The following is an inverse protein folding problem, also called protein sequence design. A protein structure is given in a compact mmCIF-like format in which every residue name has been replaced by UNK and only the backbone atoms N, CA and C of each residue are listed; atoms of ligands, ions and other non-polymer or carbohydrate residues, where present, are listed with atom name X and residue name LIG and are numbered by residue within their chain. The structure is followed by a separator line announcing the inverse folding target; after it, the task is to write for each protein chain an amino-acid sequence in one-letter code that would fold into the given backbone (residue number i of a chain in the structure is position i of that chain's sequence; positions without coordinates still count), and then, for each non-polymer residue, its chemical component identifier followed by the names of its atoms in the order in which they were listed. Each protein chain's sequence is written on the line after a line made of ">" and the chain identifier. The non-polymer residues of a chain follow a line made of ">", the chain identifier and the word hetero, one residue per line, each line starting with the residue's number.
data_IF_066958484306
#
_entry.id   IF_066958484306
#
_cell.length_a   1.000
_cell.length_b   1.000
_cell.length_c   1.000
_cell.angle_alpha   90.00
_cell.angle_beta   90.00
_cell.angle_gamma   90.00
#
_symmetry.space_group_name_H-M   'P 1'
#
loop_
_entity.id
_entity.type
_entity.pdbx_description
1 polymer ?
#
# COMPACT_ATOMS: atom_id res chain seq x y z
N UNK A 1 4.54 -0.10 6.56
CA UNK A 1 4.84 -0.42 5.50
C UNK A 1 6.21 0.33 4.46
N UNK A 2 7.39 0.78 4.89
CA UNK A 2 8.18 1.43 4.39
C UNK A 2 8.69 0.97 2.80
N UNK A 3 7.80 2.03 1.98
CA UNK A 3 8.41 1.71 0.09
C UNK A 3 9.20 2.16 0.12
N UNK A 4 10.55 1.08 0.17
CA UNK A 4 12.22 1.17 -0.74
C UNK A 4 11.71 0.90 -1.87
N UNK A 5 11.53 2.27 -2.66
CA UNK A 5 11.99 1.71 -4.15
C UNK A 5 13.57 1.36 -4.68
N UNK A 6 13.20 0.26 -4.40
CA UNK A 6 14.61 -0.24 -5.21
C UNK A 6 14.64 0.22 -6.40
N UNK A 7 15.16 1.13 -6.82
CA UNK A 7 15.11 1.28 -8.64
C UNK A 7 16.21 0.80 -8.98
N UNK A 8 16.17 -0.81 -8.90
CA UNK A 8 17.67 -1.41 -9.89
C UNK A 8 18.22 0.09 -11.06
N UNK A 9 19.08 0.55 -10.93
CA UNK A 9 19.90 1.07 -11.85
C UNK A 9 20.00 0.70 -12.68
N UNK A 10 19.17 0.15 -13.42
CA UNK A 10 19.18 0.25 -15.21
C UNK A 10 18.82 1.59 -15.73
N UNK A 11 19.15 2.72 -16.23
CA UNK A 11 18.89 3.86 -17.08
C UNK A 11 17.59 3.49 -17.37
N UNK A 12 16.27 4.11 -16.81
CA UNK A 12 15.43 4.89 -17.49
C UNK A 12 15.51 6.17 -16.94
N UNK A 13 16.19 6.80 -17.77
CA UNK A 13 15.70 8.61 -17.96
C UNK A 13 15.17 8.17 -18.51
N UNK A 14 14.08 8.78 -17.70
CA UNK A 14 12.55 9.69 -18.14
C UNK A 14 12.76 11.30 -18.89
N UNK A 15 13.59 11.10 -19.87
CA UNK A 15 14.01 12.29 -20.67
C UNK A 15 12.40 12.16 -21.62
N UNK A 16 11.63 12.83 -21.32
CA UNK A 16 10.75 13.61 -22.36
C UNK A 16 9.49 12.74 -22.57
N UNK A 17 8.75 13.11 -22.53
CA UNK A 17 7.30 12.03 -22.62
C UNK A 17 7.34 12.51 -24.20
N UNK A 18 7.36 11.70 -25.28
CA UNK A 18 7.45 12.14 -26.56
C UNK A 18 6.33 11.13 -27.37
N UNK A 19 4.58 12.00 -26.33
CA UNK A 19 3.47 11.41 -27.77
C UNK A 19 3.93 11.97 -29.26
N UNK A 20 4.76 10.74 -30.07
CA UNK A 20 4.52 10.93 -31.43
C UNK A 20 3.49 10.23 -31.66
N UNK A 21 2.48 10.70 -32.52
CA UNK A 21 1.68 10.53 -32.96
C UNK A 21 1.58 10.12 -34.57
N UNK A 22 1.05 9.03 -34.16
CA UNK A 22 0.83 7.39 -35.53
C UNK A 22 1.54 7.66 -36.54
N UNK A 23 2.54 6.41 -36.63
CA UNK A 23 2.89 5.59 -37.88
C UNK A 23 1.82 4.74 -38.10
N UNK A 24 0.97 4.70 -38.58
CA UNK A 24 0.10 3.39 -39.25
C UNK A 24 1.36 2.57 -39.78
N UNK A 25 1.52 1.49 -39.16
CA UNK A 25 2.28 0.23 -39.46
C UNK A 25 0.90 -1.14 -39.55
N UNK A 26 0.24 -0.82 -40.86
CA UNK A 26 -0.51 -2.13 -41.51
C UNK A 26 0.56 -3.22 -41.06
N UNK A 27 0.35 -3.91 -40.15
CA UNK A 27 0.88 -5.45 -40.21
C UNK A 27 -0.67 -6.16 -39.76
N UNK A 28 -1.15 -6.91 -40.65
CA UNK A 28 -1.99 -7.95 -40.62
C UNK A 28 -1.49 -9.15 -40.02
N UNK A 29 -1.34 -9.18 -38.55
CA UNK A 29 -1.40 -10.38 -37.54
C UNK A 29 -2.61 -11.30 -37.79
N UNK A 30 -2.30 -12.21 -38.74
CA UNK A 30 -3.20 -13.36 -38.52
C UNK A 30 -3.75 -13.28 -37.29
N UNK A 31 -5.27 -13.61 -36.73
CA UNK A 31 -5.52 -13.91 -35.37
C UNK A 31 -5.44 -15.32 -35.20
N UNK A 32 -4.07 -15.68 -34.66
CA UNK A 32 -3.97 -17.21 -34.03
C UNK A 32 -5.40 -17.17 -32.96
N UNK A 33 -6.19 -18.43 -33.74
CA UNK A 33 -7.04 -18.74 -32.43
C UNK A 33 -6.98 -19.11 -31.40
N UNK A 34 -7.37 -17.86 -30.42
CA UNK A 34 -6.62 -17.94 -29.17
C UNK A 34 -7.36 -19.29 -28.59
N UNK A 35 -6.58 -20.62 -28.45
CA UNK A 35 -7.24 -21.72 -27.96
C UNK A 35 -7.61 -21.21 -26.27
N UNK A 36 -9.22 -21.41 -26.98
CA UNK A 36 -9.86 -21.03 -25.10
C UNK A 36 -9.54 -21.87 -24.23
N UNK A 37 -8.92 -22.09 -22.91
CA UNK A 37 -8.27 -22.43 -21.69
C UNK A 37 -9.60 -22.87 -21.05
N UNK A 38 -9.61 -24.24 -20.86
CA UNK A 38 -10.47 -24.99 -20.35
C UNK A 38 -11.26 -24.37 -19.05
N UNK A 39 -12.56 -24.99 -19.26
CA UNK A 39 -13.82 -25.32 -17.75
C UNK A 39 -13.28 -26.14 -16.93
N UNK A 40 -12.80 -26.09 -15.48
CA UNK A 40 -12.73 -26.67 -14.44
C UNK A 40 -14.05 -26.68 -13.77
N UNK A 41 -15.29 -27.93 -14.07
CA UNK A 41 -16.11 -27.89 -13.70
C UNK A 41 -16.43 -28.80 -11.76
N UNK A 42 -16.84 -28.22 -11.08
CA UNK A 42 -17.46 -29.06 -9.98
C UNK A 42 -16.41 -29.10 -9.08
N UNK A 43 -15.46 -28.46 -8.98
CA UNK A 43 -13.99 -27.81 -8.39
C UNK A 43 -14.48 -27.36 -6.89
N UNK A 44 -14.22 -28.53 -5.85
CA UNK A 44 -13.37 -28.02 -3.91
C UNK A 44 -12.50 -27.05 -3.98
N UNK A 45 -13.16 -26.06 -3.12
CA UNK A 45 -11.68 -25.09 -2.61
C UNK A 45 -11.63 -25.65 -1.12
N UNK A 46 -10.01 -25.87 -1.66
CA UNK A 46 -9.58 -27.13 -0.33
C UNK A 46 -8.55 -25.89 0.51
N UNK A 47 -8.30 -24.80 0.19
CA UNK A 47 -6.69 -23.71 0.82
C UNK A 47 -7.20 -22.66 0.72
N UNK A 48 -6.45 -21.75 1.41
CA UNK A 48 -6.30 -20.48 1.43
C UNK A 48 -4.44 -20.24 0.99
N UNK A 49 -4.23 -19.52 0.11
CA UNK A 49 -3.33 -19.51 -0.40
C UNK A 49 -2.60 -17.59 0.14
N UNK A 50 -1.69 -17.32 -0.43
CA UNK A 50 -0.98 -15.95 -0.31
C UNK A 50 -1.75 -15.25 -1.12
N UNK A 51 -1.85 -14.07 -0.73
CA UNK A 51 -2.52 -12.42 -1.42
C UNK A 51 -3.88 -12.66 -1.85
N UNK A 52 -4.41 -13.40 -0.68
CA UNK A 52 -5.95 -13.57 -0.63
C UNK A 52 -6.76 -14.35 -2.26
N UNK A 53 -5.95 -15.43 -2.60
CA UNK A 53 -6.40 -16.43 -2.96
C UNK A 53 -6.75 -17.49 -2.80
N UNK A 54 -7.96 -18.07 -2.88
CA UNK A 54 -7.93 -19.30 -2.65
C UNK A 54 -7.47 -20.31 -3.49
N UNK A 55 -7.37 -21.98 -3.17
CA UNK A 55 -6.60 -22.88 -4.38
C UNK A 55 -7.87 -24.44 -3.85
N UNK A 56 -7.56 -25.03 -5.37
CA UNK A 56 -7.94 -25.96 -4.83
C UNK A 56 -6.69 -26.77 -5.85
N UNK A 57 -6.87 -28.15 -5.61
CA UNK A 57 -5.66 -29.40 -5.98
C UNK A 57 -6.72 -30.02 -7.85
N UNK A 58 -5.83 -30.22 -8.93
CA UNK A 58 -6.35 -31.13 -9.74
C UNK A 58 -5.50 -31.81 -10.23
N UNK A 59 -5.10 -32.89 -10.13
CA UNK A 59 -3.79 -34.02 -10.34
C UNK A 59 -3.18 -33.16 -10.79
N UNK A 60 -2.40 -33.38 -9.34
CA UNK A 60 -1.28 -32.39 -9.07
C UNK A 60 -1.38 -31.06 -9.60
N UNK A 61 -2.42 -30.67 -9.99
CA UNK A 61 -1.92 -29.12 -10.56
C UNK A 61 -2.64 -28.41 -9.09
N UNK A 62 -1.50 -27.16 -8.92
CA UNK A 62 -2.49 -25.94 -7.99
C UNK A 62 -3.35 -25.22 -8.46
N UNK A 63 -4.59 -24.83 -8.48
CA UNK A 63 -5.58 -23.55 -9.11
C UNK A 63 -5.87 -22.69 -7.82
N UNK A 64 -4.98 -21.44 -8.18
CA UNK A 64 -5.55 -20.23 -7.67
C UNK A 64 -6.59 -19.69 -8.31
N UNK A 65 -7.50 -19.37 -7.26
CA UNK A 65 -8.92 -18.76 -7.67
C UNK A 65 -9.29 -17.61 -5.77
N UNK A 66 -9.19 -16.17 -6.82
CA UNK A 66 -10.12 -15.51 -5.88
C UNK A 66 -10.86 -15.88 -5.51
N UNK A 67 -11.45 -14.96 -4.33
CA UNK A 67 -13.28 -14.65 -4.02
C UNK A 67 -13.63 -15.66 -3.83
N UNK A 68 -12.86 -16.70 -3.71
CA UNK A 68 -13.22 -18.02 -3.18
C UNK A 68 -13.20 -18.63 -1.78
N UNK A 69 -13.47 -19.19 -1.01
CA UNK A 69 -13.19 -19.73 0.18
C UNK A 69 -13.33 -21.42 0.31
N UNK A 70 -12.44 -22.28 1.54
CA UNK A 70 -12.29 -23.40 1.54
C UNK A 70 -14.06 -23.57 1.73
N UNK A 71 -14.27 -24.98 0.98
CA UNK A 71 -15.76 -25.53 1.03
C UNK A 71 -16.64 -24.94 0.11
N UNK A 72 -16.29 -23.62 -0.41
CA UNK A 72 -16.74 -23.87 -2.16
C UNK A 72 -16.99 -24.74 -3.11
N UNK A 73 -17.68 -25.11 -3.44
CA UNK A 73 -17.76 -26.09 -4.36
C UNK A 73 -18.00 -25.43 -5.92
N UNK A 74 -17.47 -25.15 -6.87
CA UNK A 74 -17.51 -23.85 -8.24
C UNK A 74 -17.18 -24.60 -9.34
N UNK A 75 -16.99 -23.71 -10.31
CA UNK A 75 -16.99 -24.06 -11.69
C UNK A 75 -15.90 -23.23 -12.13
N UNK A 76 -15.06 -23.22 -12.30
CA UNK A 76 -13.81 -22.20 -12.85
C UNK A 76 -13.24 -22.24 -14.45
N UNK A 77 -13.17 -21.22 -14.56
CA UNK A 77 -12.33 -20.94 -16.34
C UNK A 77 -11.11 -20.47 -16.03
N UNK A 78 -10.28 -21.13 -16.62
CA UNK A 78 -9.08 -20.78 -16.43
C UNK A 78 -8.23 -19.80 -17.37
N UNK A 79 -7.74 -18.86 -16.89
CA UNK A 79 -7.33 -17.42 -17.22
C UNK A 79 -5.95 -17.66 -17.74
N UNK A 80 -4.80 -18.36 -16.88
CA UNK A 80 -3.48 -18.58 -17.15
C UNK A 80 -2.89 -20.01 -17.01
N UNK A 81 -2.19 -20.34 -17.89
CA UNK A 81 -1.99 -22.05 -17.45
C UNK A 81 -0.36 -22.06 -17.77
N UNK A 82 0.49 -22.48 -15.97
CA UNK A 82 2.14 -22.62 -16.39
C UNK A 82 2.20 -24.38 -16.08
N UNK A 83 3.12 -24.30 -15.51
CA UNK A 83 3.92 -25.94 -15.84
C UNK A 83 3.29 -26.30 -14.81
N UNK A 84 3.07 -25.91 -13.06
CA UNK A 84 2.73 -26.60 -12.19
C UNK A 84 1.35 -25.96 -11.02
N UNK A 85 0.98 -25.00 -12.12
CA UNK A 85 -0.05 -24.54 -11.18
C UNK A 85 -0.95 -23.94 -12.58
N UNK A 86 -2.59 -23.31 -12.61
CA UNK A 86 -2.82 -22.34 -12.92
C UNK A 86 -3.65 -21.35 -12.29
N UNK A 87 -4.01 -19.96 -12.99
CA UNK A 87 -5.00 -19.27 -12.05
C UNK A 87 -6.49 -19.13 -12.94
N UNK A 88 -7.47 -19.44 -12.14
CA UNK A 88 -9.18 -19.59 -12.75
C UNK A 88 -9.76 -18.65 -11.96
N UNK A 89 -11.08 -18.13 -12.71
CA UNK A 89 -11.53 -17.39 -11.87
C UNK A 89 -12.80 -18.05 -12.27
N UNK A 90 -13.98 -18.03 -10.73
CA UNK A 90 -15.02 -18.45 -10.58
C UNK A 90 -15.96 -17.89 -11.79
N UNK A 91 -16.84 -18.70 -12.38
CA UNK A 91 -17.82 -18.25 -13.20
C UNK A 91 -19.66 -18.99 -12.84
N UNK A 92 -19.28 -20.17 -11.84
CA UNK A 92 -20.59 -20.63 -11.14
C UNK A 92 -20.13 -20.88 -9.53
N UNK A 93 -21.29 -20.77 -8.58
CA UNK A 93 -21.03 -21.42 -7.88
C UNK A 93 -21.99 -22.60 -7.76
N UNK A 94 -21.62 -23.79 -7.28
CA UNK A 94 -22.62 -24.75 -7.19
C UNK A 94 -22.61 -25.25 -5.86
N UNK A 95 -22.18 -24.78 -4.61
CA UNK A 95 -22.27 -25.06 -3.74
C UNK A 95 -21.38 -23.94 -2.68
N UNK A 96 -22.02 -22.70 -1.68
CA UNK A 96 -21.16 -22.11 -0.65
C UNK A 96 -21.12 -23.06 0.20
N UNK A 97 -19.70 -22.43 0.97
CA UNK A 97 -19.08 -22.76 1.87
C UNK A 97 -20.42 -22.30 3.21
N UNK A 98 -19.98 -23.08 4.23
CA UNK A 98 -20.66 -22.38 5.57
C UNK A 98 -19.59 -21.38 6.34
N UNK A 99 -18.55 -21.70 5.82
CA UNK A 99 -17.36 -20.64 6.07
C UNK A 99 -17.50 -19.38 5.51
N UNK A 100 -18.08 -18.93 4.72
CA UNK A 100 -18.58 -17.30 4.38
C UNK A 100 -19.20 -16.67 5.26
N UNK A 101 -18.96 -15.33 4.82
CA UNK A 101 -20.07 -14.37 5.46
C UNK A 101 -20.16 -13.46 4.63
N UNK A 102 -21.48 -12.74 5.00
CA UNK A 102 -21.48 -11.58 4.37
C UNK A 102 -20.83 -10.30 3.95
N UNK A 103 -19.98 -9.90 2.78
CA UNK A 103 -19.03 -8.95 3.34
C UNK A 103 -19.88 -7.19 3.21
N UNK A 104 -18.98 -6.17 4.26
CA UNK A 104 -19.51 -5.16 5.07
C UNK A 104 -19.47 -4.18 3.69
N UNK A 105 -18.93 -4.22 2.48
CA UNK A 105 -18.51 -3.11 1.14
C UNK A 105 -19.53 -3.85 0.19
N UNK A 106 -20.29 -3.39 -0.16
CA UNK A 106 -20.84 -2.72 -1.32
C UNK A 106 -20.31 -3.16 -2.95
N UNK A 107 -18.80 -2.76 -2.44
CA UNK A 107 -18.07 -2.71 -3.56
C UNK A 107 -17.12 -3.90 -3.57
N UNK A 108 -17.38 -4.84 -2.60
CA UNK A 108 -16.11 -6.35 -2.84
C UNK A 108 -16.61 -6.36 -3.97
N UNK A 109 -15.50 -6.92 -4.25
CA UNK A 109 -14.94 -8.39 -5.23
C UNK A 109 -15.02 -7.78 -6.80
N UNK A 110 -15.28 -5.86 -6.87
CA UNK A 110 -14.95 -4.88 -7.93
C UNK A 110 -13.77 -3.64 -7.55
N UNK A 111 -13.93 -3.68 -6.27
CA UNK A 111 -13.11 -2.85 -6.08
C UNK A 111 -11.71 -3.89 -5.47
N UNK A 112 -10.24 -3.15 -6.27
CA UNK A 112 -8.96 -4.30 -5.73
C UNK A 112 -8.93 -3.78 -4.19
N UNK A 113 -9.27 -3.39 -3.22
CA UNK A 113 -8.67 -2.48 -2.26
C UNK A 113 -8.59 -3.76 -1.14
N UNK A 114 -9.85 -4.68 -0.59
CA UNK A 114 -9.70 -5.42 0.02
C UNK A 114 -9.99 -7.01 -0.53
N UNK A 115 -9.44 -8.07 -0.20
CA UNK A 115 -9.67 -9.13 -0.75
C UNK A 115 -10.60 -10.69 -0.23
N UNK A 116 -10.86 -10.67 1.43
CA UNK A 116 -11.40 -11.47 2.03
C UNK A 116 -12.73 -11.27 3.28
N UNK A 117 -12.88 -10.30 2.42
CA UNK A 117 -14.14 -9.88 3.03
C UNK A 117 -15.87 -10.55 3.10
N UNK A 118 -15.37 -11.96 2.55
CA UNK A 118 -16.03 -13.06 2.19
C UNK A 118 -15.57 -14.09 3.57
N UNK A 119 -14.78 -13.56 4.34
CA UNK A 119 -13.96 -15.15 5.17
C UNK A 119 -14.53 -14.57 6.50
N UNK A 120 -14.76 -14.83 7.51
CA UNK A 120 -14.18 -14.21 8.69
C UNK A 120 -13.14 -13.91 9.66
N UNK A 121 -13.16 -13.00 10.41
CA UNK A 121 -12.04 -12.30 10.41
C UNK A 121 -11.01 -13.48 11.26
N UNK A 122 -11.46 -13.99 12.12
CA UNK A 122 -11.10 -15.32 13.17
C UNK A 122 -10.37 -15.92 12.00
N UNK A 123 -10.77 -16.93 10.47
CA UNK A 123 -9.87 -17.76 9.53
C UNK A 123 -9.09 -16.80 8.76
N UNK A 124 -8.87 -15.41 8.29
CA UNK A 124 -8.25 -14.67 8.11
C UNK A 124 -7.04 -14.65 9.03
N UNK A 125 -7.56 -15.05 10.04
CA UNK A 125 -5.81 -14.77 10.99
C UNK A 125 -5.24 -16.27 11.02
N UNK A 126 -5.88 -17.26 10.98
CA UNK A 126 -5.55 -18.74 11.37
C UNK A 126 -5.06 -18.70 9.71
N UNK A 127 -5.53 -18.24 8.34
CA UNK A 127 -4.95 -18.39 6.94
C UNK A 127 -3.56 -17.76 7.36
N UNK A 128 -3.32 -16.60 8.05
CA UNK A 128 -2.41 -15.67 7.67
C UNK A 128 -0.99 -16.23 8.63
N UNK A 129 -1.39 -17.10 9.58
CA UNK A 129 -0.44 -17.62 10.63
C UNK A 129 0.07 -18.93 9.80
N UNK A 130 -0.78 -19.40 9.29
CA UNK A 130 -0.52 -20.55 8.67
C UNK A 130 0.65 -20.46 7.60
N UNK A 131 0.21 -19.26 6.96
CA UNK A 131 0.76 -19.09 5.74
C UNK A 131 2.59 -18.50 5.99
N UNK A 132 2.47 -17.41 6.98
CA UNK A 132 4.03 -17.20 7.67
C UNK A 132 4.91 -18.68 8.22
N UNK A 133 4.03 -19.26 8.91
CA UNK A 133 4.29 -20.78 9.46
C UNK A 133 5.09 -21.72 8.19
N UNK A 134 4.46 -21.75 6.99
CA UNK A 134 4.85 -22.52 5.69
C UNK A 134 5.67 -22.03 4.89
N UNK A 135 5.74 -20.59 4.97
CA UNK A 135 7.10 -19.89 4.27
C UNK A 135 8.22 -20.20 5.53
N UNK A 136 7.97 -19.73 6.49
CA UNK A 136 9.46 -19.88 7.49
C UNK A 136 10.04 -21.33 7.55
N UNK A 137 8.76 -22.38 7.50
CA UNK A 137 9.86 -23.86 7.33
C UNK A 137 9.97 -24.64 6.20
N UNK A 138 9.26 -24.14 5.02
CA UNK A 138 9.26 -24.51 3.60
C UNK A 138 10.13 -23.96 2.85
N UNK A 139 10.29 -22.98 2.54
CA UNK A 139 11.48 -22.16 2.03
C UNK A 139 12.41 -21.30 2.57
N UNK A 140 12.58 -20.59 4.38
CA UNK A 140 14.00 -20.68 4.89
C UNK A 140 14.52 -21.62 5.72
N UNK A 141 13.64 -22.81 5.40
CA UNK A 141 13.89 -24.02 6.27
C UNK A 141 14.39 -23.71 7.28
N UNK A 142 14.03 -22.64 8.30
CA UNK A 142 14.32 -22.16 9.27
C UNK A 142 13.71 -22.91 10.65
N UNK A 143 14.63 -23.51 11.95
CA UNK A 143 13.79 -23.84 12.73
C UNK A 143 13.25 -22.74 13.34
N UNK A 144 12.14 -23.39 14.41
CA UNK A 144 11.18 -22.14 14.62
C UNK A 144 11.03 -22.94 16.20
N UNK A 145 12.12 -22.08 17.25
CA UNK A 145 11.78 -22.90 18.50
C UNK A 145 10.64 -22.54 19.46
N UNK A 146 9.87 -20.96 19.25
CA UNK A 146 8.58 -20.96 19.18
C UNK A 146 8.13 -20.48 17.99
N UNK A 147 6.63 -20.22 18.09
CA UNK A 147 6.08 -19.79 17.10
C UNK A 147 4.35 -19.57 17.67
N UNK A 148 4.90 -17.66 18.25
CA UNK A 148 3.14 -17.27 18.68
C UNK A 148 2.66 -17.42 18.17
N UNK A 149 1.19 -17.55 18.56
CA UNK A 149 -0.32 -16.68 18.00
C UNK A 149 -0.20 -15.88 17.35
N UNK A 150 -0.67 -15.43 16.09
CA UNK A 150 -0.78 -14.27 15.42
C UNK A 150 -1.86 -13.30 16.31
N UNK A 151 -1.30 -12.04 16.50
CA UNK A 151 -2.15 -10.62 16.87
C UNK A 151 -3.22 -10.36 16.23
N UNK A 152 -4.07 -10.60 16.28
CA UNK A 152 -5.35 -10.00 15.41
C UNK A 152 -5.43 -8.07 15.75
N UNK A 153 -5.76 -7.85 14.73
CA UNK A 153 -6.39 -5.82 15.08
C UNK A 153 -8.03 -5.94 15.53
N UNK A 154 -7.84 -5.20 16.87
CA UNK A 154 -8.86 -5.00 17.55
C UNK A 154 -10.11 -4.37 16.59
N UNK A 155 -10.10 -3.84 15.46
CA UNK A 155 -10.69 -2.82 14.73
C UNK A 155 -10.67 -3.74 13.21
N UNK A 156 -11.39 -4.00 12.47
CA UNK A 156 -11.57 -5.12 11.41
C UNK A 156 -11.94 -4.30 9.90
N UNK A 157 -12.68 -2.75 10.80
CA UNK A 157 -12.51 -1.33 9.53
C UNK A 157 -12.60 -0.16 10.49
N UNK A 158 -12.86 0.91 9.57
CA UNK A 158 -12.29 2.37 10.23
C UNK A 158 -10.72 2.15 10.51
N UNK A 159 -10.31 1.40 10.44
CA UNK A 159 -8.73 1.34 11.14
C UNK A 159 -7.67 2.00 10.41
N UNK A 160 -7.62 2.48 9.06
CA UNK A 160 -6.65 3.02 7.83
C UNK A 160 -7.12 4.86 8.36
N UNK A 161 -5.21 5.23 8.60
CA UNK A 161 -5.69 7.27 8.75
C UNK A 161 -4.80 7.24 7.36
N UNK A 162 -4.68 6.77 6.23
CA UNK A 162 -4.63 7.00 5.08
C UNK A 162 -5.34 5.99 3.69
N UNK A 163 -6.09 6.83 2.98
CA UNK A 163 -6.62 6.89 1.18
C UNK A 163 -6.09 7.47 0.31
N UNK A 164 -6.12 7.04 -0.39
CA UNK A 164 -5.70 7.70 -1.82
C UNK A 164 -6.31 7.17 -3.03
N UNK A 165 -7.35 8.02 -3.30
CA UNK A 165 -8.25 8.23 -4.89
C UNK A 165 -7.75 8.90 -5.77
N UNK A 166 -7.67 8.11 -6.72
CA UNK A 166 -7.74 8.46 -8.39
C UNK A 166 -9.26 9.31 -8.70
N UNK A 167 -8.87 10.73 -9.24
CA UNK A 167 -9.62 10.99 -10.30
C UNK A 167 -9.43 10.74 -12.03
N UNK A 168 -10.56 10.31 -12.83
CA UNK A 168 -10.66 10.31 -13.96
C UNK A 168 -11.96 10.82 -14.59
N UNK A 169 -11.92 10.76 -16.02
CA UNK A 169 -12.93 10.67 -16.84
C UNK A 169 -12.95 9.67 -17.42
N UNK A 170 -12.58 8.22 -17.23
CA UNK A 170 -12.75 6.83 -17.06
C UNK A 170 -13.48 6.36 -16.12
N UNK A 171 -14.26 6.52 -16.19
CA UNK A 171 -15.30 5.22 -14.82
C UNK A 171 -15.64 4.13 -15.58
N UNK A 172 -15.04 3.13 -14.11
CA UNK A 172 -15.46 1.44 -14.30
C UNK A 172 -16.90 1.54 -15.01
N UNK A 173 -17.31 0.56 -15.66
CA UNK A 173 -18.83 0.30 -15.95
C UNK A 173 -18.62 -1.66 -15.48
N UNK A 174 -19.84 -1.62 -14.54
CA UNK A 174 -19.95 -3.01 -13.87
C UNK A 174 -20.02 -3.99 -15.73
N UNK A 175 -20.37 -5.25 -15.27
CA UNK A 175 -21.24 -6.32 -16.49
C UNK A 175 -22.05 -5.76 -17.19
N UNK A 176 -23.40 -5.46 -16.38
CA UNK A 176 -24.46 -5.64 -15.94
C UNK A 176 -25.09 -4.21 -16.60
N UNK A 177 -23.73 -2.67 -16.06
CA UNK A 177 -24.08 -1.45 -17.60
C UNK A 177 -23.40 -1.64 -18.72
N UNK A 178 -22.71 -2.60 -19.03
CA UNK A 178 -21.75 -2.73 -20.47
C UNK A 178 -23.02 -3.94 -21.01
N UNK A 179 -23.72 -4.94 -20.53
CA UNK A 179 -25.08 -5.79 -20.94
C UNK A 179 -25.97 -4.72 -21.20
N UNK A 180 -26.36 -3.87 -20.50
CA UNK A 180 -27.70 -2.73 -20.67
C UNK A 180 -27.25 -1.58 -21.83
N UNK A 181 -26.66 -1.84 -22.55
CA UNK A 181 -26.32 -1.25 -23.69
C UNK A 181 -26.64 0.29 -23.65
N UNK A 182 -26.09 0.85 -22.14
CA UNK A 182 -26.64 2.40 -21.72
C UNK A 182 -25.28 2.77 -22.19
N UNK A 183 -26.02 4.35 -22.88
CA UNK A 183 -24.90 5.08 -23.73
C UNK A 183 -24.77 6.54 -22.42
N UNK A 184 -23.47 6.57 -21.87
CA UNK A 184 -23.27 7.59 -21.01
C UNK A 184 -22.24 9.13 -21.50
N UNK A 185 -23.05 9.85 -21.26
CA UNK A 185 -22.07 11.28 -21.18
C UNK A 185 -21.17 11.53 -21.02
N UNK A 186 -20.39 12.12 -21.54
CA UNK A 186 -18.69 12.12 -21.17
C UNK A 186 -19.00 12.43 -19.61
N UNK A 187 -19.83 13.59 -19.02
CA UNK A 187 -19.74 14.09 -17.88
C UNK A 187 -20.35 12.62 -16.45
N UNK A 188 -20.82 11.95 -16.98
CA UNK A 188 -21.32 10.56 -16.47
C UNK A 188 -20.09 9.71 -15.99
N UNK A 189 -19.02 9.98 -17.28
CA UNK A 189 -17.85 9.04 -17.21
C UNK A 189 -16.67 9.47 -15.93
N UNK A 190 -17.15 10.79 -15.61
CA UNK A 190 -16.47 11.51 -14.20
C UNK A 190 -15.96 10.61 -12.87
N UNK A 191 -15.47 10.07 -12.58
CA UNK A 191 -15.36 9.17 -11.43
C UNK A 191 -14.26 9.55 -10.46
N UNK A 192 -14.41 9.55 -8.95
CA UNK A 192 -13.12 9.52 -8.10
C UNK A 192 -13.59 8.17 -7.12
N UNK A 193 -12.40 7.42 -6.94
CA UNK A 193 -12.62 6.25 -6.44
C UNK A 193 -11.36 5.71 -6.35
N UNK A 194 -11.55 3.96 -6.75
CA UNK A 194 -10.02 3.35 -6.88
C UNK A 194 -9.55 2.52 -8.35
N UNK A 195 -8.39 2.47 -8.50
CA UNK A 195 -8.25 1.69 -9.46
C UNK A 195 -8.63 0.28 -9.62
N UNK A 196 -9.28 -0.08 -11.21
CA UNK A 196 -9.39 -1.56 -11.22
C UNK A 196 -7.86 -2.15 -11.45
N UNK A 197 -7.95 -3.16 -10.82
CA UNK A 197 -6.67 -4.51 -11.08
C UNK A 197 -6.80 -4.83 -12.22
N UNK A 198 -5.71 -4.45 -13.05
CA UNK A 198 -5.00 -4.62 -14.64
C UNK A 198 -6.04 -3.47 -15.52
N UNK A 199 -6.57 -2.44 -15.04
CA UNK A 199 -7.04 -1.25 -15.63
C UNK A 199 -6.85 0.03 -15.17
N UNK A 200 -5.32 0.22 -15.66
CA UNK A 200 -4.94 1.13 -14.62
C UNK A 200 -5.30 2.85 -15.06
N UNK A 201 -6.32 2.95 -16.38
CA UNK A 201 -6.52 4.45 -16.31
C UNK A 201 -8.26 4.60 -16.01
N UNK A 202 -8.72 3.29 -15.78
CA UNK A 202 -10.06 3.50 -15.30
C UNK A 202 -10.09 3.28 -13.39
N UNK A 203 -11.29 4.25 -13.19
CA UNK A 203 -11.59 4.54 -11.73
C UNK A 203 -12.84 3.64 -11.51
N UNK A 204 -12.95 2.83 -10.40
CA UNK A 204 -14.48 2.55 -10.15
C UNK A 204 -14.97 3.76 -8.76
N UNK A 205 -15.90 3.84 -9.13
CA UNK A 205 -16.50 5.12 -8.49
C UNK A 205 -16.87 4.62 -6.95
N UNK A 206 -16.40 5.17 -5.90
CA UNK A 206 -16.65 4.76 -4.49
C UNK A 206 -17.54 5.59 -3.67
N UNK A 207 -18.91 5.55 -3.00
CA UNK A 207 -19.40 6.15 -2.41
C UNK A 207 -19.49 6.07 -0.90
N UNK A 208 -18.92 4.88 -0.76
CA UNK A 208 -18.91 4.73 0.90
C UNK A 208 -17.74 3.65 1.00
N UNK A 209 -16.36 3.76 1.31
CA UNK A 209 -15.27 3.04 1.79
C UNK A 209 -15.12 2.54 3.30
N UNK A 210 -15.07 1.71 3.89
CA UNK A 210 -15.10 1.30 5.08
C UNK A 210 -13.96 1.15 5.54
N UNK A 211 -12.82 1.49 5.25
CA UNK A 211 -11.40 1.39 5.96
C UNK A 211 -10.92 2.13 6.74
N UNK A 212 -11.39 3.67 6.63
CA UNK A 212 -11.27 4.89 7.29
C UNK A 212 -12.52 5.36 8.10
N UNK A 213 -12.45 6.22 8.80
CA UNK A 213 -13.41 7.00 9.56
C UNK A 213 -14.17 8.23 8.24
N UNK A 214 -15.67 7.93 9.22
CA UNK A 214 -16.48 8.16 7.48
C UNK A 214 -16.41 9.31 6.91
N UNK A 215 -15.90 10.43 8.16
CA UNK A 215 -15.33 11.96 7.61
C UNK A 215 -14.64 11.48 5.92
N UNK A 216 -14.13 11.04 5.63
CA UNK A 216 -13.42 10.69 4.51
C UNK A 216 -14.41 10.56 3.61
N UNK A 217 -14.94 10.10 3.76
CA UNK A 217 -15.79 9.61 2.70
C UNK A 217 -17.20 10.94 2.49
N UNK A 218 -17.40 11.53 3.15
CA UNK A 218 -18.39 13.12 3.04
C UNK A 218 -17.34 13.99 2.01
N UNK A 219 -15.61 14.07 3.04
CA UNK A 219 -15.09 15.03 2.12
C UNK A 219 -14.83 14.49 0.51
N UNK A 220 -14.29 13.12 0.40
CA UNK A 220 -14.54 12.70 -1.16
C UNK A 220 -15.81 12.92 -1.79
N UNK A 221 -16.94 12.65 -1.56
CA UNK A 221 -18.11 12.71 -2.25
C UNK A 221 -18.42 13.99 -2.28
N UNK A 222 -17.83 15.22 -1.44
CA UNK A 222 -17.96 16.65 -1.87
C UNK A 222 -17.73 17.18 -2.70
N UNK A 223 -16.13 16.86 -3.10
CA UNK A 223 -14.94 17.12 -3.78
C UNK A 223 -15.57 16.72 -5.29
N UNK A 224 -16.17 15.46 -5.30
CA UNK A 224 -16.87 15.07 -6.85
C UNK A 224 -18.14 15.80 -7.22
N UNK A 225 -18.69 16.06 -5.99
CA UNK A 225 -20.21 16.76 -6.47
C UNK A 225 -20.13 18.52 -6.48
N UNK A 226 -18.99 19.22 -6.10
CA UNK A 226 -18.82 20.16 -6.06
C UNK A 226 -17.62 19.92 -7.99
N UNK A 227 -17.28 18.85 -7.96
CA UNK A 227 -16.37 18.95 -9.56
C UNK A 227 -17.37 19.07 -10.40
N UNK A 228 -18.47 17.89 -10.06
CA UNK A 228 -19.15 17.93 -11.60
C UNK A 228 -20.19 19.02 -11.70
N UNK A 229 -21.11 19.46 -10.16
CA UNK A 229 -21.73 20.74 -10.32
C UNK A 229 -21.24 22.50 -11.13
N UNK A 230 -19.59 22.14 -11.18
CA UNK A 230 -19.00 23.87 -11.56
C UNK A 230 -18.60 23.19 -12.96
N UNK A 231 -18.86 21.96 -13.70
CA UNK A 231 -17.61 21.02 -14.73
C UNK A 231 -16.75 21.42 -14.81
N UNK A 232 -15.91 21.10 -13.31
CA UNK A 232 -14.82 20.88 -13.54
C UNK A 232 -13.95 19.40 -14.50
N UNK A 233 -13.00 19.60 -15.26
CA UNK A 233 -12.36 18.60 -15.62
C UNK A 233 -11.81 17.21 -14.90
N UNK A 234 -11.71 16.27 -15.21
CA UNK A 234 -11.37 15.06 -14.58
C UNK A 234 -10.09 14.20 -15.43
N UNK A 235 -9.02 13.87 -14.57
CA UNK A 235 -7.46 14.02 -15.61
C UNK A 235 -8.03 12.34 -16.30
N UNK A 236 -7.54 12.85 -17.34
CA UNK A 236 -7.41 11.81 -19.01
C UNK A 236 -5.78 10.84 -18.57
N UNK A 237 -5.62 10.28 -17.74
CA UNK A 237 -4.14 9.21 -18.03
C UNK A 237 -3.37 9.07 -19.16
N UNK A 238 -4.48 8.70 -20.11
CA UNK A 238 -3.54 8.70 -20.91
C UNK A 238 -3.65 9.59 -21.99
N UNK A 239 -4.72 10.56 -22.51
CA UNK A 239 -4.47 11.62 -22.73
C UNK A 239 -3.51 12.55 -22.37
N UNK A 240 -3.57 12.49 -20.86
CA UNK A 240 -2.86 13.22 -20.07
C UNK A 240 -2.83 14.82 -19.81
N UNK A 241 -4.34 15.33 -19.80
CA UNK A 241 -5.07 16.38 -19.75
C UNK A 241 -6.46 16.31 -18.98
N UNK A 242 -6.42 17.57 -17.98
CA UNK A 242 -7.98 17.86 -17.12
C UNK A 242 -7.28 18.13 -15.91
N UNK A 243 -8.31 18.55 -15.06
CA UNK A 243 -7.75 19.22 -13.93
C UNK A 243 -7.21 18.75 -12.69
N UNK A 244 -8.78 18.00 -11.99
CA UNK A 244 -9.11 17.14 -11.07
C UNK A 244 -7.93 16.11 -11.55
N UNK A 245 -6.82 15.43 -9.94
CA UNK A 245 -6.05 14.20 -10.48
C UNK A 245 -5.97 13.05 -9.61
N UNK A 246 -5.91 13.59 -8.33
CA UNK A 246 -5.87 12.95 -7.31
C UNK A 246 -6.49 13.45 -6.08
N UNK A 247 -6.86 12.82 -4.88
CA UNK A 247 -6.86 13.17 -3.50
C UNK A 247 -6.43 12.23 -2.74
N UNK A 248 -5.34 12.56 -1.84
CA UNK A 248 -5.19 11.84 -0.54
C UNK A 248 -5.64 12.45 0.70
N UNK A 249 -6.50 11.77 1.76
CA UNK A 249 -6.82 12.20 3.15
C UNK A 249 -6.29 11.30 3.65
N UNK A 250 -5.99 12.40 4.92
CA UNK A 250 -5.14 11.19 6.06
C UNK A 250 -5.83 11.76 7.87
N UNK A 251 -6.06 11.08 8.46
CA UNK A 251 -6.39 11.19 9.72
C UNK A 251 -5.24 10.98 10.81
N UNK A 252 -5.46 11.78 12.17
CA UNK A 252 -4.57 10.95 12.94
C UNK A 252 -5.53 10.53 14.42
N UNK A 253 -4.44 10.30 15.22
CA UNK A 253 -5.51 9.56 16.35
C UNK A 253 -5.55 10.79 17.24
N UNK A 254 -4.88 12.38 17.03
CA UNK A 254 -5.03 13.14 17.78
C UNK A 254 -6.30 13.93 17.12
N UNK A 255 -6.94 13.34 16.30
CA UNK A 255 -8.18 14.18 15.81
C UNK A 255 -7.77 15.32 14.67
N UNK A 256 -7.00 15.35 14.38
CA UNK A 256 -6.03 16.42 12.82
C UNK A 256 -6.59 15.66 12.01
N UNK A 257 -6.73 16.38 10.80
CA UNK A 257 -7.09 15.77 8.99
C UNK A 257 -6.32 16.73 8.53
N UNK A 258 -5.59 15.77 7.28
CA UNK A 258 -5.05 16.34 6.20
C UNK A 258 -5.43 15.95 5.01
N UNK A 259 -6.04 17.06 4.22
CA UNK A 259 -6.67 16.34 2.55
C UNK A 259 -5.82 17.17 1.87
N UNK A 260 -4.47 16.73 0.83
CA UNK A 260 -4.16 16.69 -0.15
C UNK A 260 -4.89 16.27 -1.66
N UNK A 261 -5.32 17.70 -2.57
CA UNK A 261 -5.48 17.47 -3.93
C UNK A 261 -4.90 17.73 -4.97
N UNK A 262 -4.32 16.73 -5.89
CA UNK A 262 -3.23 16.70 -6.81
C UNK A 262 -4.48 17.55 -8.30
N UNK A 263 -3.63 18.40 -8.54
CA UNK A 263 -4.32 19.14 -10.06
C UNK A 263 -3.67 18.67 -11.08
N UNK A 264 -3.85 19.77 -12.19
CA UNK A 264 -2.43 19.11 -13.13
C UNK A 264 -3.51 20.58 -13.94
N UNK A 265 -2.73 21.61 -13.65
CA UNK A 265 -3.02 22.98 -14.55
C UNK A 265 -2.28 23.32 -16.33
N UNK A 266 -3.45 23.04 -17.09
CA UNK A 266 -3.31 22.70 -18.23
C UNK A 266 -4.21 23.48 -19.49
N UNK A 267 -5.12 24.36 -18.46
CA UNK A 267 -6.04 25.34 -19.08
C UNK A 267 -5.91 26.64 -18.84
N UNK A 268 -6.51 27.63 -19.44
CA UNK A 268 -6.83 29.06 -18.39
C UNK A 268 -7.55 28.52 -17.72
N UNK A 269 -7.34 29.52 -16.56
CA UNK A 269 -8.78 29.50 -15.40
C UNK A 269 -8.24 28.23 -14.23
N UNK A 270 -7.26 27.22 -15.05
CA UNK A 270 -7.71 26.17 -14.00
C UNK A 270 -7.21 26.26 -12.89
N UNK A 271 -6.22 26.85 -12.22
CA UNK A 271 -5.70 27.82 -10.66
C UNK A 271 -6.58 28.01 -10.09
N UNK A 272 -7.66 28.99 -10.95
CA UNK A 272 -8.65 29.32 -10.23
C UNK A 272 -10.02 28.76 -9.27
N UNK A 273 -9.96 27.67 -10.37
CA UNK A 273 -11.24 26.54 -10.92
C UNK A 273 -10.73 25.76 -9.19
N UNK A 274 -9.58 25.60 -9.29
CA UNK A 274 -8.79 24.76 -7.94
C UNK A 274 -9.03 25.57 -7.38
N UNK A 275 -8.81 26.85 -7.10
CA UNK A 275 -8.71 27.65 -5.69
C UNK A 275 -10.11 27.60 -5.28
N UNK A 276 -11.08 27.51 -6.14
CA UNK A 276 -12.50 27.74 -5.76
C UNK A 276 -13.18 26.27 -5.08
N UNK A 277 -12.54 25.14 -5.34
CA UNK A 277 -12.59 23.74 -4.91
C UNK A 277 -11.94 23.90 -3.51
N UNK A 278 -10.81 24.48 -3.94
CA UNK A 278 -10.27 24.54 -2.35
C UNK A 278 -10.88 25.45 -1.08
N UNK A 279 -11.90 26.82 -1.26
CA UNK A 279 -12.30 27.50 -0.90
C UNK A 279 -13.53 26.86 -0.19
N UNK A 280 -14.15 25.94 -1.06
CA UNK A 280 -15.16 25.18 -0.85
C UNK A 280 -14.65 24.15 0.14
N UNK A 281 -13.96 23.64 0.41
CA UNK A 281 -13.81 22.16 1.04
C UNK A 281 -13.30 22.99 2.31
N UNK A 282 -12.34 23.95 2.60
CA UNK A 282 -12.56 24.04 3.65
C UNK A 282 -13.23 25.33 4.45
N UNK A 283 -14.20 25.85 3.61
CA UNK A 283 -15.56 26.23 4.55
C UNK A 283 -16.46 25.13 4.77
N UNK A 284 -17.01 24.18 3.77
CA UNK A 284 -17.59 22.90 4.43
C UNK A 284 -17.13 22.08 5.53
N UNK A 285 -15.63 22.15 5.67
CA UNK A 285 -14.96 20.60 6.46
C UNK A 285 -14.14 21.61 7.69
N UNK A 286 -14.59 22.69 8.34
CA UNK A 286 -13.66 23.26 9.53
C UNK A 286 -12.85 22.27 10.00
N UNK A 287 -12.92 20.95 10.04
CA UNK A 287 -12.40 19.36 10.77
C UNK A 287 -10.66 19.95 10.30
N UNK A 288 -11.25 19.99 8.94
CA UNK A 288 -9.54 19.64 8.41
C UNK A 288 -8.84 20.51 8.71
N UNK A 289 -7.56 20.53 9.19
CA UNK A 289 -6.55 21.17 9.92
C UNK A 289 -5.08 21.00 9.05
N UNK A 290 -5.23 20.69 7.52
CA UNK A 290 -4.13 20.96 6.89
C UNK A 290 -4.82 20.81 5.63
N UNK A 291 -4.97 21.72 5.03
CA UNK A 291 -5.58 21.28 3.49
C UNK A 291 -4.63 21.71 2.43
N UNK A 292 -3.93 20.98 1.79
CA UNK A 292 -2.76 21.05 1.24
C UNK A 292 -3.43 20.56 -0.66
N UNK A 293 -2.39 21.74 -1.41
CA UNK A 293 -2.58 20.98 -2.56
C UNK A 293 -1.30 20.69 -3.43
N UNK A 294 -1.17 20.06 -4.54
CA UNK A 294 0.11 19.97 -5.62
C UNK A 294 -0.75 20.22 -7.18
N UNK A 295 0.36 20.96 -7.91
CA UNK A 295 0.32 21.09 -8.88
C UNK A 295 0.90 19.89 -10.01
N UNK A 296 0.48 19.00 -10.16
CA UNK A 296 1.07 17.94 -11.23
C UNK A 296 1.08 17.63 -12.07
N UNK A 297 2.47 18.03 -13.11
CA UNK A 297 2.33 17.80 -14.50
C UNK A 297 3.52 16.64 -14.83
N UNK A 298 3.30 15.54 -13.79
CA UNK A 298 3.97 14.14 -14.13
C UNK A 298 2.89 13.12 -15.22
N UNK A 299 3.86 12.36 -15.85
CA UNK A 299 3.01 11.47 -16.36
C UNK A 299 2.14 9.90 -15.56
N UNK A 300 3.14 10.71 -14.13
CA UNK A 300 2.68 9.61 -13.04
C UNK A 300 1.92 10.02 -11.76
N UNK A 301 1.25 9.70 -10.92
CA UNK A 301 0.87 10.02 -9.67
C UNK A 301 1.29 10.67 -8.46
N UNK A 302 2.82 10.22 -8.41
CA UNK A 302 3.54 10.89 -7.49
C UNK A 302 3.98 11.94 -7.41
N UNK A 303 4.06 12.14 -6.22
CA UNK A 303 4.76 14.24 -5.60
C UNK A 303 5.32 14.14 -4.57
N UNK A 304 6.73 13.13 -4.48
CA UNK A 304 7.33 13.06 -3.34
C UNK A 304 8.31 13.93 -3.91
N UNK A 305 8.52 14.37 -5.44
CA UNK A 305 9.50 15.43 -5.48
C UNK A 305 8.87 16.35 -5.78
N UNK A 306 7.51 16.57 -5.69
CA UNK A 306 6.92 18.31 -6.19
C UNK A 306 6.63 19.09 -5.03
N UNK A 307 6.33 20.23 -5.15
CA UNK A 307 6.05 20.70 -3.94
C UNK A 307 4.51 20.56 -3.96
N UNK A 308 4.76 20.64 -2.29
CA UNK A 308 3.23 21.10 -2.10
C UNK A 308 3.07 22.23 -1.17
N UNK A 309 1.56 22.73 -1.57
CA UNK A 309 1.10 24.15 -1.46
C UNK A 309 0.20 23.64 -0.26
N UNK A 310 0.49 25.08 0.82
CA UNK A 310 -0.39 24.98 1.81
C UNK A 310 -1.72 26.03 1.74
N UNK A 311 -2.86 25.56 1.79
CA UNK A 311 -3.99 26.10 1.31
C UNK A 311 -4.60 27.04 2.82
N UNK A 312 -4.85 25.92 3.55
CA UNK A 312 -5.20 26.38 4.75
C UNK A 312 -4.60 25.36 6.04
N UNK A 313 -4.15 25.82 6.85
CA UNK A 313 -3.89 24.92 8.33
C UNK A 313 -2.34 25.11 8.17
N UNK A 314 -1.87 23.80 8.94
CA UNK A 314 -0.77 23.72 8.40
C UNK A 314 -0.20 22.23 7.61
N UNK A 315 0.71 22.66 7.31
CA UNK A 315 1.63 21.58 6.64
C UNK A 315 2.36 20.08 6.96
N UNK A 316 1.27 19.79 8.17
CA UNK A 316 1.27 18.71 8.65
C UNK A 316 0.49 18.48 9.65
N UNK A 317 0.25 17.28 9.85
CA UNK A 317 -0.17 17.05 11.54
C UNK A 317 0.08 15.74 12.80
N UNK A 318 -0.04 15.63 13.72
CA UNK A 318 0.41 15.20 14.27
C UNK A 318 0.07 13.34 14.79
N UNK A 319 0.77 12.41 14.67
CA UNK A 319 0.47 11.14 15.67
C UNK A 319 0.77 11.02 17.04
N UNK A 320 0.08 10.57 18.27
CA UNK A 320 0.68 10.30 19.09
C UNK A 320 1.14 8.48 19.51
N UNK A 321 1.88 8.11 20.03
CA UNK A 321 2.03 7.07 20.65
C UNK A 321 2.57 6.99 21.87
N UNK A 322 2.48 6.36 23.04
CA UNK A 322 2.74 6.41 24.60
C UNK A 322 3.63 7.56 25.24
N UNK A 323 2.63 8.75 24.55
CA UNK A 323 2.99 10.29 24.84
C UNK A 323 4.03 10.75 24.07
N UNK A 324 4.70 9.96 22.97
CA UNK A 324 5.33 10.93 22.07
C UNK A 324 4.69 11.13 20.94
N UNK A 325 5.29 12.40 20.01
CA UNK A 325 4.32 13.00 19.14
C UNK A 325 4.82 13.03 17.73
N UNK A 326 4.64 12.63 17.13
CA UNK A 326 5.23 12.84 15.99
C UNK A 326 4.41 13.52 14.75
N UNK A 327 5.52 14.27 14.21
CA UNK A 327 4.92 15.02 13.05
C UNK A 327 4.80 14.17 12.09
N UNK A 328 3.51 14.48 10.75
CA UNK A 328 3.72 13.58 9.81
C UNK A 328 2.99 14.67 8.65
N UNK A 329 3.90 14.60 8.00
CA UNK A 329 3.50 15.45 6.70
C UNK A 329 2.76 14.68 5.36
N UNK A 330 2.57 15.65 4.55
CA UNK A 330 2.16 14.88 3.36
C UNK A 330 3.04 13.93 2.23
N UNK A 331 4.10 14.14 2.27
CA UNK A 331 5.08 13.06 2.31
C UNK A 331 6.04 12.09 2.62
N UNK A 332 5.28 11.82 4.48
CA UNK A 332 6.04 11.46 5.57
C UNK A 332 5.24 9.66 5.03
N UNK A 333 5.88 8.59 5.46
CA UNK A 333 5.50 7.72 5.88
C UNK A 333 5.53 7.31 7.37
N UNK A 334 3.70 6.85 7.38
CA UNK A 334 3.52 6.48 8.46
C UNK A 334 2.46 5.24 8.64
N UNK A 335 2.82 4.14 9.54
CA UNK A 335 2.08 3.23 9.83
C UNK A 335 0.56 3.22 9.25
N UNK A 336 -0.12 2.83 8.18
CA UNK A 336 -1.72 3.00 7.63
C UNK A 336 -2.92 2.38 8.99
N UNK A 337 -2.12 1.56 10.15
CA UNK A 337 -3.25 1.23 11.11
C UNK A 337 -2.25 1.95 12.35
N UNK A 338 -2.50 2.61 13.17
CA UNK A 338 -2.05 3.27 14.13
C UNK A 338 -1.74 2.74 15.35
N UNK A 339 -3.02 1.84 15.41
CA UNK A 339 -3.13 1.02 16.53
C UNK A 339 -2.52 -0.17 16.84
N UNK A 340 -2.26 -1.06 15.29
CA UNK A 340 -2.13 -2.34 15.36
C UNK A 340 -0.24 -1.95 15.18
N UNK A 341 0.19 -0.72 14.59
CA UNK A 341 1.53 -0.31 14.91
C UNK A 341 2.50 -0.30 16.07
N UNK A 342 1.66 0.61 16.91
CA UNK A 342 1.89 0.29 18.06
C UNK A 342 1.93 -0.88 19.28
N UNK A 343 0.99 -1.86 18.70
CA UNK A 343 1.25 -3.49 19.08
C UNK A 343 2.67 -4.09 18.05
N UNK A 344 2.88 -3.65 17.01
CA UNK A 344 3.93 -4.27 16.29
C UNK A 344 5.41 -3.86 17.01
N UNK A 345 5.55 -2.22 17.10
CA UNK A 345 6.61 -1.84 18.10
C UNK A 345 6.60 -1.76 19.51
N UNK A 346 5.47 -2.38 20.08
CA UNK A 346 5.60 -2.81 21.54
C UNK A 346 6.54 -4.24 21.54
N UNK A 347 6.08 -4.88 20.11
CA UNK A 347 6.82 -6.47 20.16
C UNK A 347 8.60 -6.51 19.93
N UNK A 348 8.59 -5.39 18.64
CA UNK A 348 9.94 -4.91 18.50
C UNK A 348 10.75 -4.62 19.33
N UNK A 349 10.20 -3.91 20.92
CA UNK A 349 10.53 -2.76 21.69
C UNK A 349 10.94 -3.95 22.88
N UNK A 350 10.50 -5.62 22.88
CA UNK A 350 10.25 -6.78 23.49
C UNK A 350 11.60 -6.86 23.24
N UNK A 351 12.16 -7.17 22.35
CA UNK A 351 13.28 -7.69 21.43
C UNK A 351 14.32 -7.07 21.15
N UNK A 352 14.41 -5.41 21.93
CA UNK A 352 15.16 -4.65 21.81
C UNK A 352 16.26 -3.98 20.16
N UNK A 353 15.13 -3.20 19.66
CA UNK A 353 16.20 -1.99 19.44
C UNK A 353 16.42 -1.64 17.73
N UNK A 354 15.74 -1.27 16.55
CA UNK A 354 16.40 -0.56 15.63
C UNK A 354 15.25 -0.07 14.33
N UNK A 355 15.38 0.35 13.60
CA UNK A 355 14.85 2.01 13.08
C UNK A 355 13.82 2.18 12.20
N UNK A 356 13.34 3.05 11.72
CA UNK A 356 12.88 3.30 10.48
C UNK A 356 12.14 4.90 10.74
N UNK A 357 11.49 5.45 9.54
CA UNK A 357 11.54 6.89 9.45
C UNK A 357 11.41 7.89 11.24
N UNK A 358 12.72 7.50 12.02
CA UNK A 358 12.26 8.09 12.96
C UNK A 358 11.21 7.54 13.80
N UNK A 359 10.10 6.44 13.39
CA UNK A 359 9.50 6.59 14.64
C UNK A 359 9.63 5.27 15.69
N UNK A 360 10.18 4.40 14.86
CA UNK A 360 10.58 2.82 16.03
C UNK A 360 11.99 3.78 16.64
N UNK A 361 12.65 4.23 16.09
CA UNK A 361 14.01 4.87 16.61
C UNK A 361 13.55 5.59 17.81
N UNK A 362 12.75 6.64 17.51
CA UNK A 362 12.27 7.46 18.87
C UNK A 362 11.38 6.70 19.67
N UNK A 363 10.30 5.65 19.05
CA UNK A 363 9.69 4.64 20.08
C UNK A 363 10.33 3.73 21.28
N UNK A 364 11.62 3.76 20.61
CA UNK A 364 12.54 2.65 21.35
C UNK A 364 13.63 3.09 22.26
N UNK A 365 14.00 4.66 21.87
CA UNK A 365 14.72 5.49 22.26
C UNK A 365 15.14 5.56 23.62
N UNK A 366 13.57 5.42 24.42
CA UNK A 366 13.92 5.52 26.13
C UNK A 366 14.46 4.12 26.56
N UNK A 367 14.42 3.43 25.75
CA UNK A 367 14.98 2.24 26.50
C UNK A 367 15.98 1.74 26.13
N UNK A 368 17.07 2.79 25.29
CA UNK A 368 18.09 2.53 25.06
C UNK A 368 19.08 3.34 25.85
N UNK A 369 20.20 2.82 25.58
CA UNK A 369 21.41 3.74 25.85
C UNK A 369 21.70 5.18 24.44
N UNK A 370 21.94 4.33 22.98
CA UNK A 370 22.21 4.76 21.85
C UNK A 370 21.17 4.64 20.92
N UNK A 371 20.34 5.47 20.28
CA UNK A 371 20.05 4.85 18.83
C UNK A 371 20.31 5.20 17.49
N UNK A 372 20.76 4.86 16.76
CA UNK A 372 21.66 5.02 15.11
C UNK A 372 20.10 4.15 13.99
N UNK A 373 19.75 5.67 13.91
CA UNK A 373 18.73 5.31 12.04
C UNK A 373 19.52 5.54 10.95
N UNK A 374 19.26 4.24 10.34
CA UNK A 374 20.13 4.45 9.04
C UNK A 374 18.87 3.90 8.28
N UNK A 375 18.82 5.66 6.86
CA UNK A 375 17.62 5.39 6.36
C UNK A 375 18.02 5.88 4.78
N UNK A 376 17.66 5.47 4.05
CA UNK A 376 17.76 5.82 2.15
C UNK A 376 17.61 7.58 1.60
N UNK A 377 16.25 7.38 2.40
CA UNK A 377 15.54 8.53 2.17
C UNK A 377 15.91 9.91 2.91
N UNK A 378 16.54 10.92 2.21
CA UNK A 378 17.06 11.81 3.21
C UNK A 378 15.96 12.50 3.92
N UNK A 379 15.23 12.95 3.14
CA UNK A 379 13.65 13.97 3.88
C UNK A 379 13.12 12.98 5.24
N UNK A 380 13.15 11.22 5.14
CA UNK A 380 12.80 10.51 6.04
C UNK A 380 13.66 11.06 7.22
N UNK A 381 15.09 11.46 7.07
CA UNK A 381 16.01 11.41 7.89
C UNK A 381 15.52 13.16 8.56
N UNK A 382 15.68 14.00 7.71
CA UNK A 382 14.69 15.22 8.69
C UNK A 382 13.81 15.13 9.14
N UNK A 383 12.85 14.48 9.19
CA UNK A 383 11.35 14.23 9.35
C UNK A 383 11.62 13.48 10.79
N UNK A 384 12.38 12.37 11.09
CA UNK A 384 13.16 11.66 11.95
C UNK A 384 14.04 12.27 13.04
N UNK A 385 14.96 13.74 12.94
CA UNK A 385 15.49 14.64 13.66
C UNK A 385 14.86 15.04 14.40
N UNK A 386 13.43 15.99 13.37
CA UNK A 386 12.45 16.85 14.01
C UNK A 386 11.57 16.24 14.99
N UNK A 387 11.39 14.86 15.01
CA UNK A 387 10.64 13.80 16.23
C UNK A 387 11.40 13.96 17.13
N UNK A 388 12.75 13.42 16.81
CA UNK A 388 13.45 13.47 18.23
C UNK A 388 13.59 15.04 19.06
N UNK A 389 13.56 15.93 18.23
CA UNK A 389 13.81 17.39 18.68
C UNK A 389 12.06 17.55 19.35
N UNK A 390 11.27 17.21 18.75
CA UNK A 390 9.92 17.19 19.49
C UNK A 390 9.76 16.63 20.65
N UNK A 391 10.07 15.45 20.89
CA UNK A 391 9.93 14.43 22.06
C UNK A 391 11.19 14.73 22.96
N UNK A 392 12.22 16.11 22.97
CA UNK A 392 13.08 15.71 23.93
C UNK A 392 13.95 14.37 24.13
N UNK A 393 14.16 14.03 23.03
CA UNK A 393 15.06 13.40 23.02
C UNK A 393 16.10 13.64 22.21
N UNK A 394 17.14 12.88 23.38
CA UNK A 394 18.56 13.24 22.73
C UNK A 394 20.06 12.25 22.35
N UNK A 395 19.50 10.96 22.85
CA UNK A 395 19.82 9.47 22.42
C UNK A 395 19.83 8.75 20.99
N UNK A 396 19.04 9.61 20.37
CA UNK A 396 19.36 9.14 18.53
C UNK A 396 20.43 10.26 18.00
N UNK A 397 20.94 9.46 16.72
CA UNK A 397 21.75 9.90 16.09
C UNK A 397 21.26 9.33 14.03
N UNK A 398 21.31 10.31 13.48
CA UNK A 398 20.65 9.46 12.08
C UNK A 398 21.09 9.53 10.74
N UNK A 399 21.36 9.04 10.07
CA UNK A 399 22.09 9.05 8.86
C UNK A 399 21.55 8.80 7.57
N UNK A 400 21.66 9.60 6.17
CA UNK A 400 20.75 8.98 5.31
C UNK A 400 21.58 8.23 4.31
N UNK A 401 21.40 7.30 3.46
CA UNK A 401 21.79 6.47 2.85
C UNK A 401 21.85 4.91 3.25
N UNK A 402 22.00 4.20 1.82
CA UNK A 402 22.30 2.49 2.13
C UNK A 402 22.72 2.28 3.47
N UNK A 403 22.07 0.95 4.30
CA UNK A 403 22.74 0.38 5.57
C UNK A 403 24.00 0.04 4.83
N UNK A 404 24.19 -0.78 3.92
CA UNK A 404 25.62 -1.65 3.26
C UNK A 404 26.44 -0.16 3.04
N UNK A 405 26.62 0.80 2.99
CA UNK A 405 27.33 1.82 2.63
C UNK A 405 27.97 2.48 4.12
N UNK A 406 27.07 2.39 5.04
CA UNK A 406 27.11 3.40 5.85
C UNK A 406 27.77 2.15 7.34
N UNK A 407 27.32 1.15 7.63
CA UNK A 407 27.31 0.55 8.49
C UNK A 407 28.72 -0.07 8.21
N UNK A 408 30.16 0.30 7.82
CA UNK A 408 31.07 0.08 7.38
C UNK A 408 31.95 -0.45 8.90
N UNK A 409 33.06 -0.84 8.84
CA UNK A 409 34.11 -1.22 10.15
C UNK A 409 34.49 0.11 10.68
N UNK A 410 35.21 0.80 9.80
CA UNK A 410 35.07 2.44 10.28
C UNK A 410 33.85 2.84 10.94
N UNK A 411 32.85 3.10 10.65
CA UNK A 411 31.47 3.18 11.17
C UNK A 411 31.57 2.65 12.95
N UNK A 412 31.65 1.52 12.62
CA UNK A 412 31.58 0.34 13.99
C UNK A 412 32.47 0.40 15.22
N UNK A 413 33.54 1.08 14.13
CA UNK A 413 34.84 1.42 15.12
C UNK A 413 34.70 2.91 16.01
N UNK A 414 33.58 3.83 15.35
CA UNK A 414 33.42 5.06 15.94
C UNK A 414 32.52 4.76 16.52
N UNK A 415 31.15 4.40 16.65
CA UNK A 415 30.13 4.15 17.18
C UNK A 415 29.79 2.91 18.07
N UNK A 416 30.75 2.27 17.99
CA UNK A 416 30.54 0.63 18.71
C UNK A 416 29.49 -0.39 18.07
N UNK A 417 29.73 -1.39 18.44
CA UNK A 417 29.01 -2.71 17.98
C UNK A 417 27.86 -2.52 18.27
N UNK A 418 26.78 -2.79 17.66
CA UNK A 418 25.11 -3.03 17.79
C UNK A 418 25.13 -4.06 18.70
N UNK A 419 24.77 -3.92 19.85
CA UNK A 419 23.80 -4.99 20.32
C UNK A 419 22.97 -5.82 19.34
N UNK A 420 21.56 -5.02 19.24
CA UNK A 420 20.73 -5.21 18.17
C UNK A 420 20.88 -4.40 17.27
N UNK A 421 20.17 -4.75 15.75
CA UNK A 421 19.66 -4.70 14.77
C UNK A 421 18.05 -4.95 14.37
N UNK A 422 17.65 -3.98 14.35
CA UNK A 422 16.14 -4.03 13.77
C UNK A 422 15.75 -3.30 12.50
N UNK A 423 15.71 -4.52 11.30
CA UNK A 423 15.29 -4.05 9.99
C UNK A 423 13.42 -4.43 9.49
N UNK A 424 13.20 -3.50 9.02
CA UNK A 424 11.92 -3.08 8.43
C UNK A 424 12.11 -2.75 6.73
N UNK A 425 12.48 -4.12 6.14
CA UNK A 425 12.76 -4.21 4.42
C UNK A 425 11.86 -3.60 3.87
N UNK A 426 12.12 -3.36 2.65
CA UNK A 426 10.82 -3.26 1.36
C UNK A 426 10.48 -4.80 1.50
N UNK A 427 8.97 -4.92 0.59
CA UNK A 427 8.73 -6.32 0.24
C UNK A 427 9.81 -7.60 -0.79
N UNK A 428 10.70 -6.56 -1.49
CA UNK A 428 11.86 -7.45 -2.20
C UNK A 428 12.53 -8.21 -0.80
N UNK A 429 12.75 -7.57 0.49
CA UNK A 429 13.34 -8.30 1.07
C UNK A 429 15.01 -7.47 1.58
N UNK A 430 15.56 -8.08 2.34
CA UNK A 430 17.03 -7.75 2.07
C UNK A 430 17.78 -7.67 0.92
N UNK A 431 18.69 -6.99 0.58
CA UNK A 431 19.49 -6.94 -0.26
C UNK A 431 20.99 -7.92 0.46
N UNK A 432 21.69 -9.24 -0.25
CA UNK A 432 22.50 -9.48 0.14
C UNK A 432 23.92 -8.88 0.56
N UNK A 433 24.28 -7.82 0.18
CA UNK A 433 25.09 -6.77 0.99
C UNK A 433 24.93 -6.21 2.23
N UNK A 434 23.62 -6.32 2.33
CA UNK A 434 22.88 -6.01 3.83
C UNK A 434 23.21 -7.04 4.41
N UNK A 435 22.52 -8.15 4.21
CA UNK A 435 22.44 -9.34 4.97
C UNK A 435 24.32 -9.31 5.13
N UNK A 436 25.09 -9.31 4.77
CA UNK A 436 26.10 -9.87 4.86
C UNK A 436 27.04 -8.93 5.36
N UNK A 437 26.37 -7.36 5.51
CA UNK A 437 26.81 -6.54 6.54
C UNK A 437 26.23 -6.72 8.10
N UNK A 438 25.38 -7.36 7.98
CA UNK A 438 24.33 -7.39 9.48
C UNK A 438 25.49 -8.50 10.08
N UNK A 439 25.57 -9.70 9.10
CA UNK A 439 26.92 -10.59 9.66
C UNK A 439 28.17 -10.22 10.17
N UNK A 440 28.47 -9.54 9.01
CA UNK A 440 30.36 -8.58 9.64
C UNK A 440 29.90 -7.80 10.70
N UNK A 441 28.52 -7.20 11.04
CA UNK A 441 28.30 -6.27 12.22
C UNK A 441 28.46 -7.16 13.56
N UNK A 442 27.91 -8.48 13.60
CA UNK A 442 27.95 -9.35 14.68
C UNK A 442 27.11 -8.80 15.41
N UNK A 443 25.69 -8.33 15.60
CA UNK A 443 24.89 -8.31 16.72
C UNK A 443 24.32 -9.28 17.36
N UNK A 444 24.29 -8.97 18.62
CA UNK A 444 23.63 -9.80 19.36
C UNK A 444 22.31 -10.52 19.43
N UNK A 445 21.09 -9.63 18.72
CA UNK A 445 20.20 -10.07 18.20
C UNK A 445 19.83 -9.11 16.71
N UNK A 446 18.86 -9.73 16.48
CA UNK A 446 18.58 -9.64 15.03
C UNK A 446 16.85 -9.64 15.18
N UNK A 447 16.03 -8.38 14.81
CA UNK A 447 14.37 -8.14 14.98
C UNK A 447 14.14 -7.93 13.80
N UNK A 448 14.04 -8.87 12.54
CA UNK A 448 13.26 -8.74 11.81
C UNK A 448 11.58 -8.43 11.43
N UNK A 449 11.06 -7.25 11.18
CA UNK A 449 10.14 -6.45 10.98
C UNK A 449 9.90 -6.69 9.38
N UNK A 450 8.89 -7.73 8.83
CA UNK A 450 8.61 -7.67 7.24
C UNK A 450 6.79 -8.07 7.20
N UNK A 451 6.96 -7.35 5.70
CA UNK A 451 5.34 -7.13 5.48
C UNK A 451 5.28 -8.21 4.20
N UNK A 452 6.32 -9.09 3.90
CA UNK A 452 6.67 -10.34 3.09
C UNK A 452 7.11 -11.21 3.71
N UNK A 453 6.55 -12.20 4.26
CA UNK A 453 7.20 -13.58 4.51
C UNK A 453 7.64 -14.74 3.77
N UNK A 454 7.86 -14.61 2.95
CA UNK A 454 8.65 -15.20 1.33
C UNK A 454 10.05 -14.93 1.71
N UNK A 455 9.84 -13.45 1.40
CA UNK A 455 11.10 -12.55 1.19
C UNK A 455 12.18 -12.97 2.98
N UNK A 456 11.26 -12.89 3.78
CA UNK A 456 11.83 -12.65 5.14
C UNK A 456 12.11 -14.15 5.65
N UNK A 457 11.43 -15.25 5.15
CA UNK A 457 12.00 -16.63 5.55
C UNK A 457 13.07 -16.48 3.93
N UNK A 458 13.32 -16.04 2.59
CA UNK A 458 14.87 -16.64 2.20
C UNK A 458 15.75 -15.68 2.65
N UNK A 459 15.70 -14.45 3.54
CA UNK A 459 16.46 -13.73 4.37
C UNK A 459 16.99 -14.59 5.72
N UNK A 460 16.06 -14.92 6.34
CA UNK A 460 16.53 -15.85 7.68
C UNK A 460 17.44 -16.66 7.41
N UNK A 461 17.22 -18.02 5.94
CA UNK A 461 17.79 -18.58 5.59
C UNK A 461 19.68 -18.06 5.56
N UNK A 462 19.78 -17.36 5.34
CA UNK A 462 21.07 -16.78 4.79
C UNK A 462 21.72 -16.24 6.08
N UNK A 463 21.10 -15.38 7.11
CA UNK A 463 21.27 -15.21 8.24
C UNK A 463 21.74 -16.30 9.31
N UNK A 464 20.56 -17.38 9.44
CA UNK A 464 20.70 -18.82 9.64
C UNK A 464 22.21 -19.04 9.87
N UNK A 465 22.60 -19.12 9.26
CA UNK A 465 23.90 -19.41 9.27
C UNK A 465 25.07 -19.41 10.39
N UNK A 466 24.65 -18.04 10.93
CA UNK A 466 25.31 -17.46 12.06
C UNK A 466 24.84 -17.12 13.40
N UNK A 467 23.93 -17.28 13.07
CA UNK A 467 22.02 -17.42 14.74
C UNK A 467 21.48 -18.55 14.82
#
# INVERSE_FOLDING_TARGET
>A
MVRYGVISTENITFANCPYKPERKKTRKKERNDKKTLPVLENITITDIAAEGKSLARINDMVVFVPFAVPGDVVDLQVRRKKHHYCEAEVIRFIKYSELRTEPMCRHFGVCGGCKWQMLPYEEQLKAKQKQVYDQLTRIGKVELPEFRPIMGSVKTSEYRNKLEFGCSNKKWLTKEQIASGESFENTEMNAIGFHITGAFDKILPIEKCMLMDDLHNSIRNEIRDYALSTGMTFFDLRAQHGLLRDIVIRNSNTGEWMVIIQFHYDEEGDEQRAKGLLEHIAEKFPQITSLLYVNNQKCNDTFGDLEVSVFKGNDHIFETMEGLKFKVGPKSFYQTNTKQAYHLYSVAREYDLYTGTGTIANFVARSARKVIGIEYVPEAIEDAKVNSSINGIENTLFYAGDMKDILTDEFIASHGRPDVIITDPPRAGMHGDVIDTILRAQPQRIVYVSCNPATQARDLALLDTEY
#
